data_IF_997022635675
#
_entry.id   IF_997022635675
#
_cell.length_a   1.000
_cell.length_b   1.000
_cell.length_c   1.000
_cell.angle_alpha   90.00
_cell.angle_beta   90.00
_cell.angle_gamma   90.00
#
_symmetry.space_group_name_H-M   'P 1'
#
loop_
_entity.id
_entity.type
_entity.pdbx_description
1 polymer ?
#
# COMPACT_ATOMS: atom_id res chain seq x y z
N UNK A 1 4.36 12.85 -0.43
CA UNK A 1 5.51 12.28 0.67
C UNK A 1 7.10 13.07 0.76
N UNK A 2 6.86 13.71 1.98
CA UNK A 2 7.98 14.10 2.18
C UNK A 2 8.90 13.95 3.28
N UNK A 3 9.61 14.53 3.96
CA UNK A 3 10.11 14.52 5.32
C UNK A 3 11.10 16.08 5.29
N UNK A 4 10.38 16.20 6.72
CA UNK A 4 11.45 17.66 6.87
C UNK A 4 12.91 17.39 8.11
N UNK A 5 13.27 18.14 8.28
CA UNK A 5 15.13 17.76 9.11
C UNK A 5 14.57 17.43 10.54
N UNK A 6 13.62 18.11 11.27
CA UNK A 6 12.65 17.84 12.40
C UNK A 6 12.32 16.43 12.42
N UNK A 7 11.71 16.20 11.58
CA UNK A 7 10.65 14.64 11.56
C UNK A 7 11.75 13.59 11.59
N UNK A 8 12.87 13.87 10.87
CA UNK A 8 13.49 12.65 10.88
C UNK A 8 14.33 11.31 12.33
N UNK A 9 14.31 12.38 13.32
CA UNK A 9 14.76 11.93 14.41
C UNK A 9 13.74 11.19 15.41
N UNK A 10 12.29 11.79 14.87
CA UNK A 10 10.95 10.90 15.25
C UNK A 10 10.42 10.05 14.47
N UNK A 11 10.83 9.85 13.42
CA UNK A 11 10.48 8.63 12.63
C UNK A 11 9.60 9.35 11.52
N UNK A 12 8.99 10.58 11.88
CA UNK A 12 7.93 11.26 11.36
C UNK A 12 7.87 11.08 9.71
N UNK A 13 6.89 11.14 8.69
CA UNK A 13 6.87 11.31 7.55
C UNK A 13 5.95 11.90 7.24
N UNK A 14 5.22 12.99 6.03
CA UNK A 14 5.05 14.01 6.04
C UNK A 14 3.98 13.48 4.59
N UNK A 15 2.59 13.37 4.48
CA UNK A 15 1.73 12.70 3.44
C UNK A 15 0.68 14.21 3.11
N UNK A 16 0.95 14.77 2.35
CA UNK A 16 0.16 15.69 1.63
C UNK A 16 -0.44 15.58 0.47
N UNK A 17 -1.80 15.70 0.67
CA UNK A 17 -2.66 15.18 -0.27
C UNK A 17 -3.48 16.78 -0.51
N UNK A 18 -3.33 16.85 -1.97
CA UNK A 18 -3.85 18.29 -2.68
C UNK A 18 -5.41 17.70 -3.48
N UNK A 19 -6.49 18.30 -2.71
CA UNK A 19 -7.84 17.99 -3.73
C UNK A 19 -8.86 19.26 -3.80
N UNK A 20 -9.82 18.96 -4.51
CA UNK A 20 -10.66 20.38 -5.08
C UNK A 20 -11.50 20.43 -3.83
N UNK A 21 -12.05 19.23 -3.10
CA UNK A 21 -13.40 18.90 -2.16
C UNK A 21 -12.43 18.35 -1.23
N UNK A 22 -13.02 18.89 0.26
CA UNK A 22 -12.82 18.46 1.75
C UNK A 22 -13.08 17.06 1.74
N UNK A 23 -11.22 16.24 1.91
CA UNK A 23 -11.82 14.79 2.08
C UNK A 23 -12.05 14.88 3.90
N UNK A 24 -12.84 13.88 3.85
CA UNK A 24 -12.97 13.69 5.58
C UNK A 24 -12.48 12.64 5.80
N UNK A 25 -12.12 13.00 6.94
CA UNK A 25 -10.62 12.66 8.20
C UNK A 25 -11.04 11.11 7.96
N UNK A 26 -12.51 10.83 8.23
CA UNK A 26 -12.83 9.35 8.37
C UNK A 26 -12.99 8.55 7.22
N UNK A 27 -12.93 9.16 6.44
CA UNK A 27 -12.63 8.08 4.66
C UNK A 27 -11.06 8.08 4.48
N UNK A 28 -10.40 9.07 5.11
CA UNK A 28 -8.49 8.67 4.93
C UNK A 28 -8.00 8.10 6.38
N UNK A 29 -8.59 7.94 7.29
CA UNK A 29 -7.63 7.57 8.54
C UNK A 29 -7.67 5.35 8.28
N UNK A 30 -9.08 5.21 8.17
CA UNK A 30 -8.93 3.54 7.93
C UNK A 30 -8.39 3.19 6.50
N UNK A 31 -7.32 4.45 5.48
CA UNK A 31 -7.08 3.89 4.50
C UNK A 31 -5.33 3.75 4.82
N UNK A 32 -4.73 4.59 5.64
CA UNK A 32 -3.71 4.98 6.54
C UNK A 32 -3.74 3.86 7.36
N UNK A 33 -4.60 3.29 7.88
CA UNK A 33 -4.05 2.51 9.36
C UNK A 33 -4.17 1.22 8.41
N UNK A 34 -5.10 0.54 7.76
CA UNK A 34 -5.06 -0.83 6.53
C UNK A 34 -3.85 -0.61 6.05
N UNK A 35 -3.05 0.28 5.77
CA UNK A 35 -1.71 0.49 5.09
C UNK A 35 -0.79 0.36 6.15
N UNK A 36 -0.99 0.23 7.72
CA UNK A 36 0.08 0.16 8.44
C UNK A 36 0.62 1.35 9.51
N UNK A 37 -0.07 2.09 8.82
CA UNK A 37 0.20 4.00 9.19
C UNK A 37 -0.37 4.36 10.36
N UNK A 38 -0.08 5.06 11.17
CA UNK A 38 -0.40 5.90 12.37
C UNK A 38 -0.50 7.32 11.66
N UNK A 39 -1.46 7.67 12.08
CA UNK A 39 -1.55 9.37 12.01
C UNK A 39 -1.28 10.16 13.24
N UNK A 40 -0.42 10.90 13.08
CA UNK A 40 0.03 11.87 14.32
C UNK A 40 -1.12 13.12 14.59
N UNK A 41 -1.45 13.67 13.55
CA UNK A 41 -1.91 14.90 13.46
C UNK A 41 -2.65 15.44 11.96
N UNK A 42 -2.75 15.67 11.78
CA UNK A 42 -3.24 16.74 10.55
C UNK A 42 -3.60 18.11 10.55
N UNK A 43 -3.00 18.90 9.60
CA UNK A 43 -3.05 20.08 9.66
C UNK A 43 -3.99 20.78 7.49
N UNK A 44 -5.11 20.99 7.62
CA UNK A 44 -5.62 21.19 6.90
C UNK A 44 -5.14 23.06 6.29
N UNK A 45 -4.73 23.13 4.91
CA UNK A 45 -4.52 24.53 4.73
C UNK A 45 -5.39 24.93 3.28
N UNK A 46 -6.32 25.86 3.40
CA UNK A 46 -7.44 26.44 1.64
C UNK A 46 -5.79 27.10 1.12
N UNK A 47 -6.31 26.76 -0.09
CA UNK A 47 -5.68 27.68 -1.33
C UNK A 47 -6.84 28.59 -2.33
N UNK A 48 -6.69 29.63 -1.83
CA UNK A 48 -7.51 30.59 -3.19
C UNK A 48 -6.52 31.15 -3.84
N UNK A 49 -7.30 30.75 -5.27
CA UNK A 49 -6.29 31.09 -6.17
C UNK A 49 -7.26 32.04 -7.25
N UNK A 50 -6.76 32.89 -7.31
CA UNK A 50 -7.68 34.02 -8.31
C UNK A 50 -8.03 33.07 -9.75
N UNK A 51 -9.56 33.69 -10.07
CA UNK A 51 -9.84 32.64 -11.33
C UNK A 51 -10.03 31.24 -11.25
N UNK A 52 -9.52 30.91 -10.05
CA UNK A 52 -9.26 29.38 -10.13
C UNK A 52 -10.44 28.38 -8.62
N UNK A 53 -10.99 27.34 -8.87
CA UNK A 53 -11.58 26.58 -7.83
C UNK A 53 -10.33 26.78 -6.29
N UNK A 54 -11.11 26.62 -5.17
CA UNK A 54 -10.13 26.55 -4.08
C UNK A 54 -9.84 25.04 -4.31
N UNK A 55 -8.65 25.09 -3.49
CA UNK A 55 -7.77 23.55 -3.66
C UNK A 55 -7.77 23.70 -1.78
N UNK A 56 -7.76 22.64 -1.06
CA UNK A 56 -7.59 22.23 -0.06
C UNK A 56 -5.96 20.96 0.29
N UNK A 57 -5.14 21.59 0.67
CA UNK A 57 -4.05 20.98 0.98
C UNK A 57 -4.03 20.57 2.24
N UNK A 58 -4.39 18.98 2.83
CA UNK A 58 -4.09 18.33 3.59
C UNK A 58 -2.57 17.59 3.95
N UNK A 59 -2.25 18.09 5.05
CA UNK A 59 -0.61 17.79 5.38
C UNK A 59 -1.04 17.03 6.66
N UNK A 60 -0.99 15.42 6.74
CA UNK A 60 -0.84 14.30 7.89
C UNK A 60 0.36 13.87 8.45
N UNK A 61 0.81 14.19 9.84
CA UNK A 61 2.30 13.36 10.04
C UNK A 61 1.66 11.62 10.19
N UNK A 62 2.58 11.03 9.63
CA UNK A 62 2.19 9.76 9.74
C UNK A 62 3.78 8.88 10.06
N UNK A 63 3.65 8.09 10.68
CA UNK A 63 4.73 6.94 11.03
C UNK A 63 4.62 5.87 11.04
N UNK A 64 4.58 4.47 10.95
CA UNK A 64 4.62 3.01 10.37
C UNK A 64 4.17 2.77 12.02
N UNK A 65 3.84 1.46 11.79
CA UNK A 65 3.29 1.48 13.44
C UNK A 65 4.42 0.58 14.20
N UNK A 66 4.86 -0.31 15.29
CA UNK A 66 6.01 -0.48 16.26
C UNK A 66 6.26 -1.66 15.17
N UNK A 67 5.35 -2.40 14.36
CA UNK A 67 5.90 -3.98 13.97
C UNK A 67 6.52 -3.45 12.40
N UNK A 68 6.08 -2.22 12.03
CA UNK A 68 6.37 -1.98 10.61
C UNK A 68 7.39 -1.13 10.29
N UNK A 69 8.65 -2.16 10.69
CA UNK A 69 10.09 -1.30 10.55
C UNK A 69 10.73 -1.20 9.20
N UNK A 70 9.42 0.01 8.38
CA UNK A 70 10.10 0.19 7.13
C UNK A 70 10.45 2.02 7.26
N UNK A 71 11.16 2.11 6.10
CA UNK A 71 11.48 3.71 5.62
C UNK A 71 10.81 4.13 4.74
N UNK A 72 9.36 4.57 4.80
CA UNK A 72 8.29 5.32 3.89
C UNK A 72 9.17 6.15 3.11
N UNK A 73 10.41 6.60 3.13
CA UNK A 73 10.28 8.11 2.06
C UNK A 73 11.39 6.51 0.80
N UNK A 74 11.59 4.94 1.39
CA UNK A 74 11.74 4.30 0.36
C UNK A 74 10.88 4.22 -0.12
N UNK A 75 10.03 3.81 0.08
CA UNK A 75 8.57 3.94 -0.61
C UNK A 75 7.62 4.40 -1.16
N UNK A 76 8.03 5.79 -1.03
CA UNK A 76 7.15 6.68 -1.12
C UNK A 76 6.18 7.10 -2.30
N UNK A 77 6.95 6.28 -3.41
CA UNK A 77 5.69 6.48 -5.13
C UNK A 77 5.26 5.06 -4.53
N UNK A 78 4.80 4.01 -4.01
CA UNK A 78 4.39 2.77 -3.47
C UNK A 78 2.96 3.47 -2.85
N UNK A 79 3.36 4.06 -1.90
CA UNK A 79 2.43 4.45 -0.97
C UNK A 79 1.53 5.58 -1.79
N UNK A 80 2.04 6.31 -2.59
CA UNK A 80 1.35 7.77 -2.85
C UNK A 80 0.32 7.20 -4.22
N UNK A 81 0.51 6.12 -4.94
CA UNK A 81 -0.09 5.25 -5.56
C UNK A 81 -1.17 4.71 -4.88
N UNK A 82 -0.40 3.88 -4.02
CA UNK A 82 -1.89 3.09 -3.11
C UNK A 82 -2.97 4.13 -2.70
N UNK A 83 -2.40 5.14 -2.01
CA UNK A 83 -3.11 6.19 -1.29
C UNK A 83 -4.24 7.17 -2.16
N UNK A 84 -3.59 7.01 -3.46
CA UNK A 84 -4.82 7.43 -4.73
C UNK A 84 -5.72 6.57 -5.17
N UNK A 85 -5.17 5.22 -5.36
CA UNK A 85 -6.07 4.21 -5.86
C UNK A 85 -7.05 3.90 -4.77
N UNK A 86 -6.80 3.70 -3.72
CA UNK A 86 -7.76 3.75 -2.21
C UNK A 86 -8.46 4.79 -2.17
N UNK A 87 -8.54 5.98 -2.67
CA UNK A 87 -9.11 7.08 -2.37
C UNK A 87 -10.04 7.24 -4.02
N UNK A 88 -9.82 7.16 -5.07
CA UNK A 88 -10.16 6.91 -6.50
C UNK A 88 -11.48 5.17 -6.21
N UNK A 89 -11.19 4.68 -4.92
CA UNK A 89 -12.33 3.15 -5.22
C UNK A 89 -11.40 2.48 -6.05
N UNK A 90 -10.19 2.12 -6.43
CA UNK A 90 -9.79 1.25 -7.32
C UNK A 90 -9.14 0.42 -6.44
N UNK A 91 -8.56 0.45 -5.17
CA UNK A 91 -7.82 -0.61 -4.87
C UNK A 91 -8.88 -0.70 -2.95
N UNK A 92 -9.31 -1.93 -3.11
CA UNK A 92 -10.05 -2.29 -1.90
C UNK A 92 -9.07 -1.69 -0.76
N UNK A 93 -10.05 -1.05 0.49
CA UNK A 93 -9.35 -0.88 1.50
C UNK A 93 -9.97 -1.94 3.00
N UNK A 94 -8.83 -2.64 2.84
CA UNK A 94 -8.52 -3.83 3.75
C UNK A 94 -7.29 -3.98 4.00
N UNK A 95 -7.13 -5.03 5.28
CA UNK A 95 -5.88 -5.24 6.27
C UNK A 95 -4.61 -5.98 5.47
N UNK A 96 -5.24 -6.36 4.40
CA UNK A 96 -4.16 -6.99 3.35
C UNK A 96 -2.97 -5.59 2.74
N UNK A 97 -4.07 -4.62 2.70
CA UNK A 97 -2.97 -3.37 2.50
C UNK A 97 -1.49 -3.31 2.90
N UNK A 98 -1.31 -3.85 4.54
CA UNK A 98 -0.15 -3.87 5.03
C UNK A 98 1.24 -4.40 4.00
N UNK A 99 0.70 -5.41 3.27
CA UNK A 99 1.92 -5.78 2.52
C UNK A 99 2.64 -5.03 0.95
N UNK A 100 1.62 -3.98 0.97
CA UNK A 100 2.48 -2.92 -0.01
C UNK A 100 3.97 -2.76 0.84
N UNK A 101 3.52 -2.08 2.01
CA UNK A 101 4.88 -1.77 2.79
C UNK A 101 5.97 -2.76 2.99
N UNK A 102 5.09 -4.09 3.76
CA UNK A 102 6.01 -5.09 4.36
C UNK A 102 6.62 -5.85 3.25
N UNK A 103 6.26 -6.39 2.64
CA UNK A 103 6.68 -6.69 1.28
C UNK A 103 7.33 -6.36 -0.17
N UNK A 104 7.35 -4.84 -0.02
CA UNK A 104 7.54 -3.85 -1.38
C UNK A 104 6.90 -4.36 -1.91
N UNK A 105 5.49 -4.69 -2.43
CA UNK A 105 4.67 -4.47 -3.35
C UNK A 105 4.19 -3.72 -4.45
N UNK A 106 3.29 -3.82 -5.20
CA UNK A 106 2.57 -2.89 -5.68
C UNK A 106 1.49 -3.26 -5.67
N UNK A 107 0.41 -2.28 -5.36
CA UNK A 107 -1.13 -2.13 -4.96
C UNK A 107 -2.06 -3.51 -5.50
N UNK A 108 -1.80 -3.39 -7.07
CA UNK A 108 -2.46 -4.30 -7.44
C UNK A 108 -2.21 -5.39 -7.89
N UNK A 109 -0.77 -6.10 -6.73
CA UNK A 109 -0.28 -7.49 -6.15
C UNK A 109 -0.98 -7.92 -4.93
N UNK A 110 -1.39 -6.95 -3.93
CA UNK A 110 -1.55 -6.44 -2.98
C UNK A 110 -3.28 -7.20 -3.45
N UNK A 111 -3.92 -6.65 -4.42
CA UNK A 111 -5.49 -6.58 -4.52
C UNK A 111 -5.54 -8.44 -5.61
N UNK A 112 -4.53 -8.50 -5.78
CA UNK A 112 -4.23 -10.01 -6.78
C UNK A 112 -4.38 -11.30 -5.81
N UNK A 113 -3.81 -11.05 -4.43
CA UNK A 113 -3.53 -11.44 -2.74
C UNK A 113 -5.24 -11.82 -2.68
N UNK A 114 -5.58 -10.49 -1.88
CA UNK A 114 -7.41 -10.51 -1.87
C UNK A 114 -7.94 -11.14 -2.07
N UNK A 115 -7.87 -10.89 -3.71
CA UNK A 115 -8.31 -12.30 -5.11
C UNK A 115 -8.25 -13.54 -5.08
N UNK A 116 -7.74 -14.18 -4.47
CA UNK A 116 -6.66 -15.67 -4.35
C UNK A 116 -7.12 -15.77 -3.21
N UNK A 117 -7.38 -14.85 -1.89
CA UNK A 117 -7.58 -15.39 -0.30
C UNK A 117 -9.21 -15.66 -0.67
N UNK A 118 -9.90 -14.68 -1.17
CA UNK A 118 -11.38 -15.06 -1.80
C UNK A 118 -12.00 -15.81 -2.67
N UNK A 119 -10.81 -16.31 -3.68
CA UNK A 119 -11.41 -17.27 -4.49
C UNK A 119 -10.79 -18.87 -3.15
N UNK A 120 -10.11 -18.58 -2.86
CA UNK A 120 -9.71 -19.82 -1.53
C UNK A 120 -10.67 -20.27 -0.19
N UNK A 121 -11.14 -19.22 0.09
CA UNK A 121 -12.47 -18.77 0.85
C UNK A 121 -13.73 -19.43 0.01
N UNK A 122 -13.97 -19.29 -1.24
CA UNK A 122 -14.93 -20.24 -2.05
C UNK A 122 -14.71 -21.66 -1.94
N UNK A 123 -13.58 -21.83 -2.05
CA UNK A 123 -13.26 -23.49 -2.78
C UNK A 123 -13.02 -24.18 -1.37
N UNK A 124 -13.23 -23.61 0.08
CA UNK A 124 -13.06 -24.22 1.17
C UNK A 124 -12.02 -24.24 2.16
N UNK A 125 -10.98 -23.05 1.73
CA UNK A 125 -9.95 -22.97 2.78
C UNK A 125 -10.68 -22.45 4.06
N UNK A 126 -9.97 -23.26 5.32
CA UNK A 126 -10.34 -22.81 6.60
C UNK A 126 -10.20 -21.69 7.23
N UNK A 127 -8.75 -20.73 5.97
CA UNK A 127 -8.32 -19.99 7.09
C UNK A 127 -8.82 -18.98 6.93
N UNK A 128 -8.98 -17.81 7.90
CA UNK A 128 -9.76 -16.31 7.49
C UNK A 128 -8.40 -15.23 7.40
N UNK A 129 -9.40 -14.13 7.38
CA UNK A 129 -8.32 -13.23 6.37
C UNK A 129 -7.06 -12.84 7.32
N UNK A 130 -7.49 -12.52 8.28
CA UNK A 130 -6.33 -12.66 9.83
C UNK A 130 -4.76 -13.24 9.65
N UNK A 131 -5.61 -14.73 9.90
CA UNK A 131 -4.85 -15.51 10.16
C UNK A 131 -3.65 -15.87 8.59
N UNK A 132 -4.27 -15.61 7.13
CA UNK A 132 -3.25 -15.25 6.00
C UNK A 132 -2.91 -14.17 5.95
N UNK A 133 -3.10 -12.93 6.75
CA UNK A 133 -2.40 -11.56 6.56
C UNK A 133 -1.31 -12.00 7.25
N UNK A 134 -1.34 -12.77 8.77
CA UNK A 134 -0.51 -12.38 9.57
C UNK A 134 0.93 -13.55 9.35
N UNK A 135 0.62 -14.32 8.32
CA UNK A 135 1.54 -15.66 7.94
C UNK A 135 2.19 -15.25 6.64
N UNK A 136 1.44 -13.83 5.89
CA UNK A 136 2.16 -13.13 4.82
C UNK A 136 3.01 -12.58 5.02
N UNK A 137 2.71 -11.37 5.70
CA UNK A 137 3.57 -10.21 6.93
C UNK A 137 4.68 -11.22 7.23
N UNK A 138 4.54 -12.14 8.03
CA UNK A 138 5.93 -13.04 8.59
C UNK A 138 7.22 -13.59 7.82
N UNK A 139 6.26 -14.17 6.53
CA UNK A 139 6.75 -14.62 5.04
C UNK A 139 7.01 -13.33 3.85
N UNK A 140 7.34 -12.20 3.79
CA UNK A 140 7.22 -10.78 3.26
C UNK A 140 8.26 -11.27 1.95
N UNK A 141 8.73 -12.18 1.91
CA UNK A 141 10.20 -13.03 0.69
C UNK A 141 9.15 -13.66 0.14
N UNK A 142 8.25 -14.59 0.74
CA UNK A 142 7.58 -15.30 -0.18
C UNK A 142 6.53 -14.73 -1.05
N UNK A 143 6.00 -13.34 -0.35
CA UNK A 143 4.91 -12.56 -1.03
C UNK A 143 5.83 -11.90 -1.89
N UNK A 144 6.80 -11.18 -2.03
CA UNK A 144 7.74 -10.90 -2.91
C UNK A 144 7.81 -12.27 -4.14
N UNK A 145 7.68 -13.41 -3.92
CA UNK A 145 8.73 -14.28 -4.96
C UNK A 145 7.58 -14.71 -5.81
N UNK A 146 6.50 -14.92 -4.87
CA UNK A 146 4.91 -14.88 -5.31
C UNK A 146 4.35 -14.03 -6.41
N UNK A 147 4.52 -12.64 -6.48
CA UNK A 147 4.30 -11.52 -6.82
C UNK A 147 5.00 -11.61 -8.37
N UNK A 148 6.25 -11.70 -8.07
CA UNK A 148 7.28 -12.18 -9.07
C UNK A 148 7.11 -13.32 -10.15
N UNK A 149 6.79 -14.13 -9.72
CA UNK A 149 6.53 -15.36 -10.12
C UNK A 149 4.92 -15.41 -10.72
N UNK A 150 3.64 -14.45 -10.61
CA UNK A 150 3.32 -14.28 -11.10
C UNK A 150 2.89 -12.93 -12.39
N UNK A 151 4.37 -11.91 -11.77
CA UNK A 151 4.23 -11.05 -12.89
C UNK A 151 4.91 -12.19 -13.95
N UNK A 152 6.10 -13.06 -14.34
CA UNK A 152 6.74 -13.76 -14.85
C UNK A 152 6.12 -14.43 -15.77
N UNK A 153 4.94 -15.52 -14.75
CA UNK A 153 3.71 -16.21 -16.02
C UNK A 153 2.52 -15.35 -16.64
N UNK A 154 2.25 -14.28 -16.16
CA UNK A 154 1.04 -13.14 -17.09
C UNK A 154 1.10 -12.16 -17.44
N UNK A 155 2.13 -11.89 -16.91
CA UNK A 155 2.12 -10.23 -17.72
C UNK A 155 2.93 -10.26 -19.52
N UNK A 156 2.09 -10.02 -19.86
CA UNK A 156 2.07 -9.75 -21.77
C UNK A 156 3.20 -9.29 -22.33
N UNK A 157 3.77 -8.12 -21.18
CA UNK A 157 4.59 -7.30 -21.84
C UNK A 157 6.09 -8.19 -21.58
N UNK A 158 6.10 -9.22 -20.93
CA UNK A 158 7.16 -10.17 -20.99
C UNK A 158 7.50 -11.32 -21.71
N UNK A 159 7.15 -11.27 -23.05
CA UNK A 159 7.59 -11.64 -24.04
C UNK A 159 9.09 -12.60 -24.43
N UNK A 160 9.36 -13.76 -24.36
CA UNK A 160 10.31 -14.33 -24.60
C UNK A 160 11.31 -15.32 -23.32
N UNK A 161 10.71 -15.24 -22.26
CA UNK A 161 11.29 -15.91 -21.34
C UNK A 161 10.59 -17.15 -21.11
N UNK A 162 11.17 -18.42 -21.47
CA UNK A 162 10.50 -19.73 -21.65
C UNK A 162 10.82 -19.96 -20.03
N UNK A 163 9.46 -19.59 -19.78
CA UNK A 163 8.58 -19.79 -18.27
C UNK A 163 8.71 -20.95 -17.56
N UNK A 164 9.38 -22.01 -18.07
CA UNK A 164 9.32 -23.87 -17.19
C UNK A 164 10.85 -23.22 -16.20
N UNK A 165 11.87 -22.45 -17.00
CA UNK A 165 13.34 -22.78 -16.90
C UNK A 165 13.50 -21.80 -15.58
N UNK A 166 12.92 -20.71 -14.96
CA UNK A 166 12.17 -19.48 -14.19
C UNK A 166 11.86 -20.30 -12.83
N UNK A 167 10.60 -20.81 -13.32
CA UNK A 167 9.88 -21.26 -12.49
C UNK A 167 10.44 -21.99 -10.93
N UNK A 168 11.37 -23.10 -11.91
CA UNK A 168 12.04 -24.50 -11.12
C UNK A 168 13.10 -24.26 -10.21
N UNK A 169 14.11 -22.95 -10.56
CA UNK A 169 14.80 -22.40 -9.68
C UNK A 169 14.86 -21.24 -8.89
N UNK A 170 13.40 -20.76 -8.49
CA UNK A 170 13.46 -20.35 -7.22
C UNK A 170 12.56 -20.52 -6.42
N UNK A 171 12.13 -22.03 -6.49
CA UNK A 171 11.28 -22.75 -5.45
C UNK A 171 11.85 -23.85 -4.93
N UNK A 172 13.08 -24.10 -5.58
CA UNK A 172 13.99 -24.55 -3.97
C UNK A 172 14.96 -24.09 -3.20
#
# INVERSE_FOLDING_TARGET
IFREKSDKRRGITRLRLVHSESIILSDILPVLDNLGLVVIDQYPTTIHVSGRPEAVISTYRIRGTKQMQVDLMNRRNRLSSAIRASILGVFDNDSFNRLLLRADVPWNYVSLIQALHSYGRQLGSPYGRETVREALESNSDVVRSLTEYFRIKFDPSIEGLDTSNVCDKRLQ
#
